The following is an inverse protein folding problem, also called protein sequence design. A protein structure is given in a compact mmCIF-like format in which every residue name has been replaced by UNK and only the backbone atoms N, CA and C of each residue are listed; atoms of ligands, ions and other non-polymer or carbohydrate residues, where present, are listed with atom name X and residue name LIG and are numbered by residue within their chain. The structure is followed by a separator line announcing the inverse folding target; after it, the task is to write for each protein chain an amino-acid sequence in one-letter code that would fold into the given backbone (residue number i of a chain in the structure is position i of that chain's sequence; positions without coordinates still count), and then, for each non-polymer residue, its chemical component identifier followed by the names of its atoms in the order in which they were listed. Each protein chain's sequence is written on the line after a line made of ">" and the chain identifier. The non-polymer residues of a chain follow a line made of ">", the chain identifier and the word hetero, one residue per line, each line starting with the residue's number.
data_IF_846336016092
#
_entry.id   IF_846336016092
#
_cell.length_a   1.000
_cell.length_b   1.000
_cell.length_c   1.000
_cell.angle_alpha   90.00
_cell.angle_beta   90.00
_cell.angle_gamma   90.00
#
_symmetry.space_group_name_H-M   'P 1'
#
loop_
_entity.id
_entity.type
_entity.pdbx_description
1 polymer ?
#
# COMPACT_ATOMS: atom_id res chain seq x y z
N UNK A 1 -5.89 -15.61 -16.43
CA UNK A 1 -5.45 -14.78 -15.23
C UNK A 1 -6.22 -14.70 -13.55
N UNK A 2 -5.40 -14.95 -12.74
CA UNK A 2 -6.17 -15.39 -11.48
C UNK A 2 -6.46 -14.04 -10.87
N UNK A 3 -7.82 -13.41 -11.24
CA UNK A 3 -8.38 -11.38 -11.01
C UNK A 3 -8.61 -11.68 -9.85
N UNK A 4 -7.16 -11.62 -8.50
CA UNK A 4 -7.70 -11.47 -7.36
C UNK A 4 -7.91 -9.91 -6.97
N UNK A 5 -9.00 -9.21 -6.54
CA UNK A 5 -9.52 -8.05 -6.24
C UNK A 5 -8.09 -7.19 -5.62
N UNK A 6 -7.66 -5.98 -6.74
CA UNK A 6 -6.88 -5.11 -6.10
C UNK A 6 -7.61 -4.58 -5.28
N UNK A 7 -6.79 -4.28 -4.10
CA UNK A 7 -7.19 -3.17 -3.04
C UNK A 7 -7.02 -1.56 -3.57
N UNK A 8 -8.13 -0.89 -3.00
CA UNK A 8 -8.14 0.69 -3.86
C UNK A 8 -6.33 1.34 -3.51
N UNK A 9 -5.75 0.78 -2.19
CA UNK A 9 -3.66 1.21 -2.31
C UNK A 9 -2.98 0.81 -2.91
N UNK A 10 -3.41 -0.63 -3.35
CA UNK A 10 -3.09 -1.32 -4.86
C UNK A 10 -3.04 -0.42 -6.38
N UNK A 11 -4.05 0.04 -6.23
CA UNK A 11 -4.43 0.57 -7.79
C UNK A 11 -3.59 2.24 -7.79
N UNK A 12 -3.88 2.96 -6.32
CA UNK A 12 -2.88 3.96 -6.49
C UNK A 12 -1.09 4.12 -6.42
N UNK A 13 -1.00 2.72 -6.01
CA UNK A 13 0.60 2.34 -6.15
C UNK A 13 0.97 2.33 -7.80
N UNK A 14 0.11 1.35 -8.98
CA UNK A 14 -0.17 1.25 -9.62
C UNK A 14 -0.10 2.59 -10.75
N UNK A 15 -1.03 3.31 -10.38
CA UNK A 15 -1.30 4.32 -10.94
C UNK A 15 -0.12 5.43 -10.54
N UNK A 16 0.76 5.43 -9.95
CA UNK A 16 1.70 6.41 -9.31
C UNK A 16 3.14 5.99 -10.10
N UNK A 17 3.81 4.59 -9.64
CA UNK A 17 5.21 4.01 -9.69
C UNK A 17 4.64 2.87 -10.99
N UNK A 18 3.79 2.55 -11.16
CA UNK A 18 3.30 1.38 -12.25
C UNK A 18 3.52 0.18 -11.73
N UNK A 19 4.63 -0.03 -10.54
CA UNK A 19 4.20 -1.60 -10.00
C UNK A 19 4.66 -1.01 -8.32
N UNK A 20 4.34 -2.30 -7.09
CA UNK A 20 4.88 -2.42 -5.96
C UNK A 20 6.21 -2.29 -5.93
N UNK A 21 7.09 -3.10 -7.24
CA UNK A 21 8.59 -3.00 -6.93
C UNK A 21 9.32 -1.83 -6.86
N UNK A 22 8.66 -1.33 -7.81
CA UNK A 22 9.22 0.52 -8.05
C UNK A 22 9.21 1.51 -7.27
N UNK A 23 7.76 0.92 -6.24
CA UNK A 23 7.67 1.94 -4.77
C UNK A 23 8.59 1.70 -3.97
N UNK A 24 8.93 -0.13 -3.81
CA UNK A 24 9.69 -0.65 -2.36
C UNK A 24 10.93 -0.56 -2.78
N UNK A 25 11.68 -0.42 -4.28
CA UNK A 25 12.68 0.32 -4.92
C UNK A 25 12.94 1.94 -4.45
N UNK A 26 12.01 2.35 -4.33
CA UNK A 26 12.12 4.12 -4.31
C UNK A 26 12.12 4.16 -2.77
N UNK A 27 11.33 3.70 -1.83
CA UNK A 27 11.59 4.01 -0.23
C UNK A 27 12.72 2.90 0.51
N UNK A 28 13.44 2.19 -0.66
CA UNK A 28 14.39 0.90 -0.01
C UNK A 28 14.04 0.10 0.97
N UNK A 29 12.75 -0.28 0.23
CA UNK A 29 11.97 -1.73 1.13
C UNK A 29 11.54 -2.72 -0.08
N UNK A 30 11.67 -3.96 0.69
CA UNK A 30 11.01 -5.36 0.09
C UNK A 30 9.72 -4.92 -0.07
N UNK A 31 9.57 -5.51 -1.84
CA UNK A 31 8.38 -5.39 -2.10
C UNK A 31 7.56 -6.16 -1.93
N UNK A 32 7.69 -7.54 -0.60
CA UNK A 32 6.76 -7.85 0.04
C UNK A 32 6.27 -7.04 1.21
N UNK A 33 6.99 -6.15 1.61
CA UNK A 33 6.74 -5.55 2.86
C UNK A 33 5.65 -4.66 2.47
N UNK A 34 5.90 -4.01 1.00
CA UNK A 34 4.86 -3.24 0.39
C UNK A 34 3.29 -3.57 0.24
N UNK A 35 3.57 -5.28 -0.43
CA UNK A 35 2.37 -6.09 -0.65
C UNK A 35 1.06 -6.21 0.70
N UNK A 36 2.04 -6.36 1.84
CA UNK A 36 1.84 -7.34 3.00
C UNK A 36 0.51 -5.62 3.34
N UNK A 37 1.69 -4.80 3.65
CA UNK A 37 0.19 -3.53 3.89
C UNK A 37 -0.48 -2.64 3.00
N UNK A 38 -0.43 -2.79 1.61
CA UNK A 38 -1.63 -2.58 0.53
C UNK A 38 -1.96 -3.43 0.49
N UNK A 39 -2.35 -4.85 1.16
CA UNK A 39 -3.31 -5.82 1.43
C UNK A 39 -4.30 -5.68 2.73
N UNK A 40 -3.55 -4.63 3.49
CA UNK A 40 -4.05 -4.41 5.24
C UNK A 40 -3.53 -5.82 6.16
N UNK A 41 -2.41 -6.65 5.34
CA UNK A 41 -2.71 -7.92 6.04
C UNK A 41 -1.44 -7.54 7.79
N UNK A 42 -0.72 -6.51 7.11
CA UNK A 42 0.37 -6.25 8.30
C UNK A 42 -0.41 -3.99 8.31
N UNK A 43 -0.55 -3.47 9.34
CA UNK A 43 -0.50 -2.25 10.20
C UNK A 43 1.23 -1.98 10.21
N UNK A 44 1.56 -0.90 9.09
CA UNK A 44 2.62 -0.23 8.92
C UNK A 44 3.11 0.51 10.32
N UNK A 45 4.41 0.51 10.76
CA UNK A 45 4.52 1.84 12.34
C UNK A 45 4.02 3.18 11.75
N UNK A 46 4.24 3.86 12.77
CA UNK A 46 3.58 5.42 12.10
C UNK A 46 5.24 6.26 10.96
N UNK A 47 6.64 5.74 11.33
CA UNK A 47 7.33 6.21 10.22
C UNK A 47 7.11 5.63 8.88
N UNK A 48 6.88 4.76 9.01
CA UNK A 48 6.57 4.13 7.45
C UNK A 48 5.32 4.33 6.87
N UNK A 49 4.42 4.31 7.20
CA UNK A 49 3.00 4.76 7.42
C UNK A 49 3.35 6.47 6.52
N UNK A 50 4.56 7.60 7.39
CA UNK A 50 4.87 8.58 6.69
C UNK A 50 5.54 8.24 5.32
N UNK A 51 6.27 7.49 5.75
CA UNK A 51 7.11 7.32 4.00
C UNK A 51 6.24 6.90 2.86
N UNK A 52 5.52 5.90 3.17
CA UNK A 52 3.94 5.71 2.40
C UNK A 52 3.16 7.01 1.77
N UNK A 53 2.61 7.60 3.32
CA UNK A 53 1.64 8.29 2.77
C UNK A 53 2.29 9.49 1.80
N UNK A 54 3.56 9.83 2.22
CA UNK A 54 4.37 10.94 1.20
C UNK A 54 4.47 10.40 -0.04
N UNK A 55 5.42 9.53 -0.27
CA UNK A 55 5.87 8.51 -1.71
C UNK A 55 4.32 8.37 -2.36
N UNK A 56 3.15 8.59 -1.56
CA UNK A 56 1.44 8.65 -2.65
C UNK A 56 1.48 9.35 -2.88
N UNK A 57 1.14 10.45 -1.99
CA UNK A 57 1.29 11.85 -2.13
C UNK A 57 -0.36 12.19 -1.25
N UNK A 58 -0.77 11.21 0.03
CA UNK A 58 -1.65 11.16 0.84
C UNK A 58 -1.51 11.84 1.81
N UNK A 59 -2.29 11.87 2.36
CA UNK A 59 -2.67 11.88 4.46
C UNK A 59 -1.95 10.78 4.85
N UNK A 60 -1.92 10.71 6.20
CA UNK A 60 -2.24 9.59 6.81
C UNK A 60 -3.17 9.22 7.14
N UNK A 61 -4.12 9.94 7.33
CA UNK A 61 -5.72 9.31 7.65
C UNK A 61 -6.06 8.59 6.14
N UNK A 62 -5.84 8.97 5.15
CA UNK A 62 -6.35 8.62 3.68
C UNK A 62 -5.75 7.22 3.66
N UNK A 63 -4.59 7.43 4.03
CA UNK A 63 -3.53 5.95 4.06
C UNK A 63 -4.52 5.24 5.11
N UNK A 64 -4.68 5.20 6.21
CA UNK A 64 -5.10 4.33 6.63
C UNK A 64 -6.23 3.70 6.66
N UNK A 65 -6.99 4.71 6.41
CA UNK A 65 -8.65 3.81 5.75
C UNK A 65 -8.43 3.19 4.30
N UNK A 66 -7.28 3.44 3.33
CA UNK A 66 -7.59 2.49 2.30
C UNK A 66 -6.60 1.22 3.09
N UNK A 67 -5.46 1.18 3.88
CA UNK A 67 -5.04 -0.10 5.07
C UNK A 67 -6.27 -1.13 5.67
N UNK A 68 -6.98 -0.26 6.20
CA UNK A 68 -8.25 -0.76 7.38
C UNK A 68 -9.21 -1.16 6.43
N UNK A 69 -9.62 -0.71 5.16
CA UNK A 69 -10.99 -1.19 4.36
C UNK A 69 -10.57 -2.42 2.89
N UNK A 70 -9.46 -2.27 3.35
CA UNK A 70 -8.27 -3.57 2.45
C UNK A 70 -8.76 -4.81 3.06
N UNK A 71 -8.76 -5.02 4.86
CA UNK A 71 -8.91 -6.25 5.40
C UNK A 71 -10.46 -6.33 5.57
N UNK A 72 -11.33 -5.56 5.49
CA UNK A 72 -13.24 -5.87 4.97
C UNK A 72 -13.31 -6.59 3.91
N UNK A 73 -12.52 -6.18 2.58
CA UNK A 73 -13.04 -7.07 1.37
C UNK A 73 -12.50 -8.44 1.46
N UNK A 74 -11.40 -8.71 2.05
CA UNK A 74 -10.61 -10.41 2.25
C UNK A 74 -11.66 -11.08 3.18
N UNK A 75 -12.79 -11.12 3.74
CA UNK A 75 -13.45 -11.89 4.74
C UNK A 75 -14.45 -12.58 4.20
#
# INVERSE_FOLDING_TARGET
>A
MKGGNMTELQKIIILKYGSQSNLADHLGWSRQRVSRIAKGSVIPTLESANQLADALGLTIDDLTEKILNSKSTNV
#
